data_IF_772630770658
#
_entry.id   IF_772630770658
#
_cell.length_a   1.000
_cell.length_b   1.000
_cell.length_c   1.000
_cell.angle_alpha   90.00
_cell.angle_beta   90.00
_cell.angle_gamma   90.00
#
_symmetry.space_group_name_H-M   'P 1'
#
loop_
_entity.id
_entity.type
_entity.pdbx_description
1 polymer ?
#
# COMPACT_ATOMS: atom_id res chain seq x y z
N UNK A 1 0.89 -10.43 -9.92
CA UNK A 1 0.22 -8.82 -10.00
C UNK A 1 -1.40 -8.66 -10.39
N UNK A 2 -1.69 -7.65 -9.15
CA UNK A 2 -3.25 -7.12 -9.79
C UNK A 2 -3.50 -5.69 -9.58
N UNK A 3 -4.20 -5.20 -10.66
CA UNK A 3 -4.86 -3.63 -10.96
C UNK A 3 -6.07 -3.63 -10.55
N UNK A 4 -6.56 -2.75 -9.54
CA UNK A 4 -7.85 -2.54 -9.28
C UNK A 4 -8.59 -1.56 -9.45
N UNK A 5 -9.51 -2.11 -9.84
CA UNK A 5 -10.76 -0.83 -10.69
C UNK A 5 -11.26 -0.20 -9.30
N UNK A 6 -11.84 1.15 -10.04
CA UNK A 6 -12.90 1.96 -9.03
C UNK A 6 -12.72 2.10 -7.95
N UNK A 7 -11.14 1.80 -7.21
CA UNK A 7 -10.79 2.41 -6.03
C UNK A 7 -11.44 4.13 -5.38
N UNK A 8 -11.27 4.63 -6.05
CA UNK A 8 -11.57 6.08 -5.91
C UNK A 8 -13.54 6.06 -5.52
N UNK A 9 -13.93 5.06 -6.42
CA UNK A 9 -16.03 4.84 -6.38
C UNK A 9 -15.89 4.09 -4.78
N UNK A 10 -14.92 3.82 -4.08
CA UNK A 10 -15.02 3.32 -2.90
C UNK A 10 -14.61 1.49 -2.61
N UNK A 11 -13.66 1.56 -3.45
CA UNK A 11 -12.60 0.22 -3.04
C UNK A 11 -13.74 -0.51 -3.95
N UNK A 12 -14.22 -0.66 -4.81
CA UNK A 12 -15.60 -1.69 -5.40
C UNK A 12 -14.50 -2.43 -5.71
N UNK A 13 -13.71 -2.48 -6.79
CA UNK A 13 -13.03 -3.71 -7.22
C UNK A 13 -11.94 -4.54 -6.35
N UNK A 14 -11.71 -3.87 -5.46
CA UNK A 14 -10.84 -4.48 -4.26
C UNK A 14 -11.60 -5.39 -3.64
N UNK A 15 -13.08 -5.25 -2.76
CA UNK A 15 -14.02 -5.40 -2.54
C UNK A 15 -14.45 -6.62 -3.83
N UNK A 16 -14.93 -6.73 -4.51
CA UNK A 16 -15.32 -7.97 -5.35
C UNK A 16 -14.30 -8.64 -5.66
N UNK A 17 -13.02 -8.60 -5.45
CA UNK A 17 -11.86 -9.34 -5.97
C UNK A 17 -11.92 -10.15 -5.02
N UNK A 18 -11.28 -9.79 -3.73
CA UNK A 18 -11.21 -10.12 -2.08
C UNK A 18 -12.67 -11.09 -2.00
N UNK A 19 -13.73 -10.80 -2.19
CA UNK A 19 -15.07 -11.45 -2.20
C UNK A 19 -14.99 -12.88 -3.37
N UNK A 20 -14.92 -12.63 -4.24
CA UNK A 20 -14.95 -13.80 -5.36
C UNK A 20 -14.06 -14.39 -4.89
N UNK A 21 -12.62 -14.18 -4.79
CA UNK A 21 -11.26 -15.30 -4.84
C UNK A 21 -10.72 -15.83 -3.29
N UNK A 22 -11.79 -15.24 -2.55
CA UNK A 22 -11.73 -15.62 -0.88
C UNK A 22 -11.12 -16.89 -0.49
N UNK A 23 -12.05 -18.05 -1.13
CA UNK A 23 -11.76 -19.34 -0.72
C UNK A 23 -9.83 -19.60 -1.41
N UNK A 24 -9.26 -19.13 -2.33
CA UNK A 24 -8.55 -19.55 -3.28
C UNK A 24 -7.30 -18.64 -2.67
N UNK A 25 -7.77 -17.12 -2.74
CA UNK A 25 -6.53 -16.71 -1.43
C UNK A 25 -6.54 -16.97 0.15
N UNK A 26 -7.03 -17.76 0.35
CA UNK A 26 -7.03 -18.47 1.73
C UNK A 26 -6.35 -20.01 1.71
N UNK A 27 -6.55 -20.84 0.61
CA UNK A 27 -6.22 -22.11 0.58
C UNK A 27 -4.63 -22.12 0.49
N UNK A 28 -4.31 -20.88 0.47
CA UNK A 28 -2.36 -21.07 0.25
C UNK A 28 -2.47 -19.75 0.89
N UNK A 29 -0.84 -19.69 1.36
CA UNK A 29 -0.85 -18.23 2.23
C UNK A 29 -0.77 -17.20 1.37
N UNK A 30 -1.10 -16.41 1.47
CA UNK A 30 -1.39 -14.84 0.71
C UNK A 30 -1.08 -13.83 1.22
N UNK A 31 -0.16 -13.13 0.65
CA UNK A 31 -0.09 -11.90 1.35
C UNK A 31 -0.37 -10.44 0.03
N UNK A 32 -0.85 -9.30 0.67
CA UNK A 32 -1.03 -8.36 -0.26
C UNK A 32 -0.34 -6.85 0.14
N UNK A 33 0.49 -6.61 -1.12
CA UNK A 33 1.42 -5.77 -0.60
C UNK A 33 0.68 -4.70 -1.46
N UNK A 34 0.15 -3.40 -1.50
CA UNK A 34 -0.64 -2.50 -2.46
C UNK A 34 0.24 -0.89 -2.04
N UNK A 35 0.40 -0.47 -3.04
CA UNK A 35 0.47 0.48 -3.72
C UNK A 35 -0.20 2.13 -4.02
N UNK A 36 -0.21 2.96 -3.72
CA UNK A 36 -1.07 4.23 -3.71
C UNK A 36 0.05 5.62 -3.43
N UNK A 37 -0.29 5.98 -4.70
CA UNK A 37 0.69 7.51 -4.90
C UNK A 37 1.77 7.82 -4.51
N UNK A 38 2.56 7.04 -5.65
CA UNK A 38 4.09 7.04 -5.52
C UNK A 38 4.69 8.62 -6.15
N UNK A 39 4.92 9.40 -5.49
CA UNK A 39 5.13 10.77 -5.67
C UNK A 39 6.31 11.18 -5.37
N UNK A 40 6.91 10.68 -4.34
CA UNK A 40 7.85 11.29 -3.22
C UNK A 40 8.85 10.40 -2.30
N UNK A 41 9.98 10.20 -2.83
CA UNK A 41 10.94 8.92 -1.72
C UNK A 41 10.75 9.96 -0.53
N UNK A 42 10.70 10.94 -0.36
CA UNK A 42 11.00 11.53 1.29
C UNK A 42 9.97 11.34 2.10
N UNK A 43 8.44 11.10 1.55
CA UNK A 43 7.53 10.93 1.98
C UNK A 43 6.58 8.86 1.88
N UNK A 44 8.18 8.20 1.75
CA UNK A 44 7.79 7.03 1.89
C UNK A 44 7.31 6.34 3.27
N UNK A 45 5.99 5.99 3.08
CA UNK A 45 5.15 5.03 4.45
C UNK A 45 4.57 3.90 4.26
N UNK A 46 4.52 3.52 5.03
CA UNK A 46 3.80 2.02 5.45
C UNK A 46 2.74 2.21 6.03
N UNK A 47 1.44 1.88 5.90
CA UNK A 47 0.72 2.18 7.10
C UNK A 47 0.24 0.81 8.01
N UNK A 48 -0.36 0.67 9.02
CA UNK A 48 -0.80 -0.54 10.19
C UNK A 48 -2.06 -0.15 10.17
N UNK A 49 -2.60 0.99 10.01
CA UNK A 49 -4.11 0.86 9.83
C UNK A 49 -4.38 1.68 9.17
N UNK A 50 -6.20 1.48 8.46
CA UNK A 50 -6.90 3.05 7.84
C UNK A 50 -8.45 2.86 8.89
N UNK A 51 -8.57 4.21 9.25
CA UNK A 51 -9.35 4.60 10.15
C UNK A 51 -10.65 4.71 9.72
N UNK A 52 -11.03 5.24 8.53
CA UNK A 52 -12.30 5.05 8.00
C UNK A 52 -13.09 3.66 7.84
N UNK A 53 -12.33 2.81 7.15
CA UNK A 53 -12.93 1.36 6.90
C UNK A 53 -12.51 0.47 8.59
N UNK A 54 -11.84 0.71 9.31
CA UNK A 54 -12.03 -0.03 10.58
C UNK A 54 -10.88 -0.70 10.43
N UNK A 55 -9.80 -0.91 8.94
CA UNK A 55 -9.34 -2.12 8.73
C UNK A 55 -7.91 -2.06 9.38
N UNK A 56 -7.46 -3.20 9.90
CA UNK A 56 -6.06 -3.28 10.41
C UNK A 56 -5.26 -4.08 9.44
N UNK A 57 -3.91 -3.40 9.12
CA UNK A 57 -3.16 -3.54 7.89
C UNK A 57 -2.38 -5.06 8.94
N UNK A 58 -1.48 -5.89 8.09
CA UNK A 58 -0.74 -7.28 8.94
C UNK A 58 0.51 -6.48 9.42
N UNK A 59 0.74 -6.32 10.66
CA UNK A 59 1.82 -5.86 11.56
C UNK A 59 3.40 -6.80 10.52
N UNK A 60 3.44 -8.15 10.78
CA UNK A 60 4.59 -8.83 10.13
C UNK A 60 5.16 -7.78 8.76
N UNK A 61 3.81 -7.81 8.37
CA UNK A 61 3.73 -7.06 6.60
C UNK A 61 4.91 -5.76 6.84
N UNK A 62 4.02 -4.95 7.74
CA UNK A 62 4.32 -3.29 8.74
C UNK A 62 5.85 -3.87 8.73
N UNK A 63 6.49 -4.29 9.40
CA UNK A 63 7.65 -4.62 9.98
C UNK A 63 8.31 -5.25 8.93
N UNK A 64 8.31 -6.02 8.13
CA UNK A 64 9.06 -6.81 6.65
C UNK A 64 9.12 -5.41 6.11
N UNK A 65 8.67 -4.28 5.56
CA UNK A 65 8.24 -3.32 4.95
C UNK A 65 9.67 -2.10 5.55
N UNK A 66 9.53 -2.03 6.67
CA UNK A 66 11.07 -1.40 7.71
C UNK A 66 11.99 -2.01 7.77
N UNK A 67 11.96 -3.31 7.88
CA UNK A 67 13.58 -4.39 8.10
C UNK A 67 13.92 -3.71 6.58
N UNK A 68 13.43 -4.13 5.37
CA UNK A 68 13.47 -3.97 4.04
C UNK A 68 14.49 -2.38 3.93
N UNK A 69 13.52 -1.63 4.21
CA UNK A 69 14.08 0.10 3.96
C UNK A 69 14.75 0.16 4.70
N UNK A 70 15.31 -0.51 5.81
CA UNK A 70 15.90 0.11 6.74
C UNK A 70 17.24 -0.56 5.96
N UNK A 71 17.53 -1.97 5.53
CA UNK A 71 18.86 -2.73 4.74
C UNK A 71 19.23 -2.04 3.67
N UNK A 72 17.84 -1.36 3.07
CA UNK A 72 18.29 -0.28 1.98
C UNK A 72 18.85 1.04 1.85
N UNK A 73 18.61 1.58 3.28
CA UNK A 73 19.25 2.47 3.67
C UNK A 73 18.11 3.85 3.27
N UNK A 74 16.50 3.11 3.29
CA UNK A 74 15.77 3.95 2.93
C UNK A 74 14.86 4.46 4.08
N UNK A 75 14.09 6.08 4.34
CA UNK A 75 13.78 6.44 5.33
C UNK A 75 12.04 6.32 5.17
N UNK A 76 11.84 4.95 5.90
CA UNK A 76 10.48 4.82 5.50
C UNK A 76 9.31 5.28 7.02
N UNK A 77 7.90 5.35 7.23
CA UNK A 77 7.45 5.78 8.15
C UNK A 77 6.72 5.33 8.51
N UNK A 78 5.91 4.85 9.68
CA UNK A 78 4.70 4.05 9.95
C UNK A 78 3.87 4.64 10.41
N UNK A 79 2.58 5.05 9.56
CA UNK A 79 1.06 5.98 10.14
C UNK A 79 0.02 5.08 9.81
N UNK A 80 -0.94 5.55 9.89
CA UNK A 80 -2.19 5.58 9.58
C UNK A 80 -2.58 6.15 8.91
N UNK A 81 -3.87 6.02 8.27
CA UNK A 81 -4.67 6.29 7.02
C UNK A 81 -5.88 7.19 8.06
N UNK A 82 -6.16 8.34 8.43
CA UNK A 82 -7.23 8.98 9.63
C UNK A 82 -8.66 9.13 8.47
N UNK A 83 -8.74 9.68 7.46
CA UNK A 83 -9.73 9.73 6.22
C UNK A 83 -9.22 9.21 4.85
N UNK A 84 -10.16 8.46 4.23
CA UNK A 84 -9.82 7.51 3.31
C UNK A 84 -9.61 5.72 3.82
N UNK A 85 -9.12 5.81 2.65
CA UNK A 85 -8.59 4.35 2.79
C UNK A 85 -8.16 3.75 1.51
N UNK A 86 -7.10 2.53 1.20
CA UNK A 86 -6.45 1.83 -0.16
C UNK A 86 -7.69 0.54 -0.17
N UNK A 87 -7.15 0.00 -1.53
CA UNK A 87 -7.37 -1.35 -1.98
C UNK A 87 -6.99 -2.34 -0.42
N UNK A 88 -6.20 -2.27 0.21
CA UNK A 88 -5.51 -3.12 0.96
C UNK A 88 -6.77 -3.40 2.12
N UNK A 89 -7.44 -2.09 2.22
CA UNK A 89 -8.27 -2.21 3.51
C UNK A 89 -9.71 -3.48 2.95
N UNK A 90 -10.03 -3.89 2.00
CA UNK A 90 -10.77 -4.68 1.60
C UNK A 90 -9.78 -6.20 1.37
N UNK A 91 -9.10 -6.57 1.49
CA UNK A 91 -8.17 -7.55 2.03
C UNK A 91 -8.14 -8.20 3.39
N UNK A 92 -7.89 -6.84 4.24
CA UNK A 92 -7.88 -6.63 5.56
C UNK A 92 -9.30 -7.39 6.32
N UNK A 93 -10.44 -6.35 5.63
CA UNK A 93 -11.38 -6.88 6.20
C UNK A 93 -11.51 -8.22 6.03
N UNK A 94 -11.09 -8.58 5.26
CA UNK A 94 -11.57 -10.19 4.61
C UNK A 94 -10.86 -11.43 5.08
N UNK A 95 -9.92 -10.87 6.45
CA UNK A 95 -8.58 -11.22 6.87
C UNK A 95 -7.59 -12.05 5.86
N UNK A 96 -7.66 -11.04 4.69
CA UNK A 96 -6.37 -12.26 3.98
C UNK A 96 -5.21 -10.92 4.14
N UNK A 97 -4.30 -11.30 5.08
CA UNK A 97 -3.11 -10.40 5.59
C UNK A 97 -2.41 -9.45 4.20
N UNK A 98 -2.49 -8.42 4.76
CA UNK A 98 -2.85 -7.17 3.63
C UNK A 98 -1.69 -5.74 4.36
N UNK A 99 -0.91 -5.07 3.77
CA UNK A 99 -0.10 -3.94 4.02
C UNK A 99 -0.23 -3.02 3.05
N UNK A 100 -0.34 -1.26 3.07
CA UNK A 100 -0.68 -0.21 1.79
C UNK A 100 0.59 0.10 2.08
N UNK A 101 1.44 1.00 1.07
CA UNK A 101 2.60 1.71 1.12
C UNK A 101 2.38 2.42 0.18
N UNK A 102 2.96 3.91 0.61
CA UNK A 102 2.43 5.16 -0.07
C UNK A 102 3.65 6.00 -0.26
N UNK A 103 3.74 6.91 -1.10
CA UNK A 103 5.33 7.78 -1.36
C UNK A 103 4.33 9.38 -1.78
N UNK A 104 3.59 9.79 -0.77
CA UNK A 104 2.98 11.13 -0.53
C UNK A 104 3.00 11.52 0.42
N UNK A 105 2.76 13.11 0.28
CA UNK A 105 3.05 14.25 1.61
C UNK A 105 1.48 13.75 2.17
N UNK A 106 0.92 13.26 2.90
CA UNK A 106 -0.21 13.06 3.53
C UNK A 106 0.19 13.73 4.86
N UNK A 107 0.88 14.72 5.58
CA UNK A 107 0.88 15.45 6.09
C UNK A 107 -0.11 17.08 5.84
N UNK A 108 -0.01 17.63 4.80
CA UNK A 108 -1.25 18.54 3.96
C UNK A 108 -2.10 17.53 2.99
N UNK A 109 -2.90 18.78 2.65
CA UNK A 109 -3.82 18.29 1.14
C UNK A 109 -2.90 18.82 -0.02
N UNK A 110 -2.43 18.16 -0.66
CA UNK A 110 -1.20 18.27 -1.75
C UNK A 110 -2.71 18.92 -3.00
N UNK A 111 -1.71 20.21 -3.72
CA UNK A 111 -2.72 20.80 -5.12
C UNK A 111 -3.23 19.33 -5.97
N UNK A 112 -1.92 18.28 -5.92
CA UNK A 112 -2.46 17.56 -7.28
C UNK A 112 -3.59 16.14 -6.46
N UNK A 113 -3.44 16.24 -5.19
CA UNK A 113 -4.29 15.31 -4.53
C UNK A 113 -6.22 15.32 -4.93
N UNK A 114 -6.38 14.27 -5.84
CA UNK A 114 -7.93 14.87 -6.60
C UNK A 114 -7.91 15.59 -7.68
N UNK A 115 -6.90 16.40 -8.02
CA UNK A 115 -7.52 17.26 -8.73
C UNK A 115 -6.79 17.57 -10.43
N UNK A 116 -6.99 18.77 -11.73
CA UNK A 116 -6.34 18.06 -12.72
C UNK A 116 -5.09 18.84 -12.85
N UNK A 117 -4.75 18.73 -11.58
CA UNK A 117 -2.76 19.07 -11.30
C UNK A 117 -2.35 17.55 -11.07
N UNK A 118 -3.21 16.06 -10.94
CA UNK A 118 -2.65 15.34 -10.65
C UNK A 118 -1.53 14.58 -12.16
N UNK A 119 -0.23 15.55 -12.05
CA UNK A 119 0.29 15.44 -13.48
C UNK A 119 1.78 14.70 -13.14
N UNK A 120 2.65 14.04 -14.75
CA UNK A 120 3.56 13.43 -14.10
C UNK A 120 4.66 14.34 -13.82
N UNK A 121 4.77 15.61 -13.29
CA UNK A 121 5.72 16.97 -12.80
C UNK A 121 5.21 16.51 -11.14
N UNK A 122 4.38 16.45 -11.02
CA UNK A 122 4.24 15.88 -9.49
C UNK A 122 5.58 14.46 -9.21
N UNK A 123 5.74 13.60 -10.38
CA UNK A 123 6.23 12.44 -10.00
C UNK A 123 7.91 12.52 -9.95
N UNK A 124 8.64 12.05 -8.84
CA UNK A 124 9.81 12.20 -8.96
C UNK A 124 10.40 10.79 -9.39
N UNK A 125 11.49 10.68 -9.98
CA UNK A 125 11.75 9.42 -10.67
C UNK A 125 12.38 8.79 -9.53
N UNK A 126 13.41 9.24 -8.42
CA UNK A 126 13.50 8.34 -7.21
C UNK A 126 12.60 7.74 -6.31
N UNK A 127 11.33 8.43 -6.67
CA UNK A 127 10.16 7.52 -5.75
C UNK A 127 9.90 6.16 -6.24
N UNK A 128 9.77 5.84 -7.39
CA UNK A 128 9.16 4.87 -8.20
C UNK A 128 10.52 4.17 -8.10
N UNK A 129 11.74 4.52 -8.36
CA UNK A 129 12.90 3.69 -7.70
C UNK A 129 12.84 2.97 -6.48
N UNK A 130 12.90 3.60 -5.41
CA UNK A 130 12.62 3.31 -4.32
C UNK A 130 11.40 2.20 -3.77
N UNK A 131 10.23 3.04 -4.15
CA UNK A 131 9.56 2.20 -4.03
C UNK A 131 9.13 0.50 -4.98
N UNK A 132 9.73 0.94 -5.90
CA UNK A 132 9.82 -0.90 -6.95
C UNK A 132 10.84 -1.61 -5.90
N UNK A 133 12.01 -0.86 -6.06
CA UNK A 133 13.59 -1.49 -4.35
C UNK A 133 12.78 -2.41 -3.74
N UNK A 134 12.24 -1.33 -2.73
CA UNK A 134 11.04 -1.83 -1.42
C UNK A 134 10.61 -3.14 -1.51
N UNK A 135 9.26 -3.16 -2.68
CA UNK A 135 8.68 -3.99 -2.79
C UNK A 135 9.23 -5.38 -3.23
N UNK A 136 10.01 -5.41 -3.84
CA UNK A 136 10.75 -6.30 -4.85
C UNK A 136 11.92 -6.69 -3.77
N UNK A 137 12.33 -6.39 -2.95
CA UNK A 137 13.05 -6.60 -2.06
C UNK A 137 12.37 -7.38 -0.88
N UNK A 138 10.91 -7.02 -0.54
CA UNK A 138 10.07 -7.63 0.54
C UNK A 138 9.29 -9.12 -0.18
N UNK A 139 9.37 -9.05 -1.53
CA UNK A 139 8.88 -10.17 -2.21
C UNK A 139 9.68 -11.54 -2.41
N UNK A 140 11.00 -10.80 -2.29
CA UNK A 140 12.01 -11.92 -2.30
C UNK A 140 11.70 -12.56 -0.70
N UNK A 141 11.90 -11.71 0.40
CA UNK A 141 11.31 -12.01 1.68
C UNK A 141 10.78 -13.04 1.89
N UNK A 142 9.17 -13.01 1.24
CA UNK A 142 8.26 -13.57 1.71
C UNK A 142 8.76 -14.95 0.88
N UNK A 143 8.79 -14.93 -0.54
CA UNK A 143 9.46 -16.11 -0.94
C UNK A 143 9.77 -17.21 -0.95
N UNK A 144 10.82 -16.97 0.25
CA UNK A 144 12.13 -17.32 1.04
C UNK A 144 11.18 -18.14 1.82
N UNK A 145 9.89 -17.95 2.46
CA UNK A 145 9.28 -18.89 3.68
C UNK A 145 8.36 -19.68 3.31
#
# INVERSE_FOLDING_TARGET
FLALSSEEAGLRGAKRYAARHLEELKAIPTFGIFLDNIEDENFLTVFKREISTGAKLDPRLVKLAQEVADENGFRIKTSVIPLGATDASAFALANIPAVSILCHNTARLMPNYHTRHDTIEYVRPQALTVTLQLVVDMLKRLDRE
#
